data_IF_803404111374
#
_entry.id   IF_803404111374
#
_cell.length_a   1.000
_cell.length_b   1.000
_cell.length_c   1.000
_cell.angle_alpha   90.00
_cell.angle_beta   90.00
_cell.angle_gamma   90.00
#
_symmetry.space_group_name_H-M   'P 1'
#
loop_
_entity.id
_entity.type
_entity.pdbx_description
1 polymer ?
#
# COMPACT_ATOMS: atom_id res chain seq x y z
N UNK A 1 -1.61 29.51 -10.71
CA UNK A 1 -2.75 29.37 -10.09
C UNK A 1 -2.17 28.39 -8.74
N UNK A 2 -2.86 28.92 -7.70
CA UNK A 2 -2.52 27.95 -6.47
C UNK A 2 -2.14 26.42 -6.47
N UNK A 3 -2.33 25.57 -6.30
CA UNK A 3 -1.50 24.03 -6.14
C UNK A 3 -2.71 23.68 -5.64
N UNK A 4 -2.84 23.89 -4.17
CA UNK A 4 -4.17 23.65 -3.30
C UNK A 4 -5.40 23.73 -3.67
N UNK A 5 -5.47 24.97 -4.89
CA UNK A 5 -6.88 25.19 -5.68
C UNK A 5 -7.41 24.20 -6.20
N UNK A 6 -6.31 23.79 -7.18
CA UNK A 6 -6.27 22.54 -8.47
C UNK A 6 -7.38 21.68 -7.36
N UNK A 7 -6.24 20.90 -6.29
CA UNK A 7 -6.76 19.93 -5.98
C UNK A 7 -8.23 20.12 -5.00
N UNK A 8 -9.01 21.17 -4.85
CA UNK A 8 -10.30 21.89 -3.98
C UNK A 8 -11.45 21.31 -5.14
N UNK A 9 -11.21 21.09 -6.36
CA UNK A 9 -12.21 20.71 -7.28
C UNK A 9 -12.70 19.48 -7.18
N UNK A 10 -11.66 18.21 -6.42
CA UNK A 10 -12.44 16.99 -6.30
C UNK A 10 -12.24 16.45 -4.26
N UNK A 11 -11.31 17.35 -4.02
CA UNK A 11 -10.89 16.95 -2.58
C UNK A 11 -11.65 18.38 -1.37
N UNK A 12 -12.29 17.86 -0.78
CA UNK A 12 -12.69 18.82 0.30
C UNK A 12 -11.35 20.14 0.87
N UNK A 13 -11.56 20.57 1.46
CA UNK A 13 -10.04 22.07 1.55
C UNK A 13 -9.29 21.30 2.41
N UNK A 14 -9.38 20.82 3.66
CA UNK A 14 -8.88 19.83 4.25
C UNK A 14 -7.94 18.85 3.55
N UNK A 15 -8.06 17.80 3.04
CA UNK A 15 -7.67 16.66 2.63
C UNK A 15 -7.10 17.65 1.04
N UNK A 16 -7.23 18.80 0.37
CA UNK A 16 -6.32 19.19 -0.44
C UNK A 16 -5.37 19.91 0.35
N UNK A 17 -5.25 20.11 1.27
CA UNK A 17 -3.89 20.83 2.30
C UNK A 17 -3.20 19.82 2.33
N UNK A 18 -3.87 18.67 3.18
CA UNK A 18 -3.13 17.05 3.76
C UNK A 18 -2.49 16.66 1.96
N UNK A 19 -3.10 16.58 1.20
CA UNK A 19 -2.11 15.89 -0.06
C UNK A 19 -1.25 16.84 -0.73
N UNK A 20 -1.54 17.99 -0.67
CA UNK A 20 -0.44 19.11 -1.04
C UNK A 20 1.05 19.03 -0.15
N UNK A 21 0.65 19.01 1.30
CA UNK A 21 1.74 18.83 2.04
C UNK A 21 2.46 17.60 1.90
N UNK A 22 1.75 16.53 2.20
CA UNK A 22 2.30 15.22 1.76
C UNK A 22 3.30 14.91 0.10
N UNK A 23 2.40 15.87 -0.48
CA UNK A 23 3.27 15.99 -1.52
C UNK A 23 5.17 16.87 -1.64
N UNK A 24 5.06 17.89 -0.80
CA UNK A 24 5.75 18.95 -0.31
C UNK A 24 7.19 18.05 0.27
N UNK A 25 6.52 17.23 1.50
CA UNK A 25 7.13 16.22 2.24
C UNK A 25 7.86 15.44 1.79
N UNK A 26 7.12 14.44 0.91
CA UNK A 26 7.76 13.23 0.69
C UNK A 26 8.57 13.28 -0.94
N UNK A 27 8.11 14.26 -1.93
CA UNK A 27 9.00 14.30 -3.16
C UNK A 27 10.20 15.95 -3.03
N UNK A 28 9.80 16.46 -1.93
CA UNK A 28 10.57 18.03 -2.34
C UNK A 28 11.46 18.14 -0.93
N UNK A 29 11.30 17.20 0.10
CA UNK A 29 11.94 17.57 1.48
C UNK A 29 11.33 18.61 2.23
N UNK A 30 10.30 18.75 2.00
CA UNK A 30 9.60 20.76 2.50
C UNK A 30 9.30 20.05 3.63
N UNK A 31 9.32 20.32 4.86
CA UNK A 31 8.87 20.49 6.41
C UNK A 31 7.30 21.11 5.92
N UNK A 32 6.53 20.82 7.14
CA UNK A 32 5.50 21.82 7.43
C UNK A 32 5.75 23.10 7.92
N UNK A 33 6.74 23.04 8.66
CA UNK A 33 7.47 24.45 8.99
C UNK A 33 7.93 25.31 7.20
N UNK A 34 8.94 24.39 6.38
CA UNK A 34 9.25 25.54 5.48
C UNK A 34 8.18 25.84 4.80
N UNK A 35 7.12 25.14 4.40
CA UNK A 35 5.68 25.37 3.53
C UNK A 35 5.05 27.00 4.38
N UNK A 36 4.34 27.02 5.65
CA UNK A 36 4.63 27.73 6.71
C UNK A 36 5.43 28.68 6.39
N UNK A 37 6.78 28.84 5.99
CA UNK A 37 7.77 29.96 5.55
C UNK A 37 7.94 30.16 4.19
N UNK A 38 7.11 29.58 3.29
CA UNK A 38 6.73 30.21 2.14
C UNK A 38 8.02 29.58 1.12
N UNK A 39 8.70 28.27 1.69
CA UNK A 39 9.66 28.26 0.69
C UNK A 39 9.33 26.71 -0.22
N UNK A 40 8.45 26.83 -0.43
CA UNK A 40 7.17 26.22 -1.84
C UNK A 40 7.62 27.22 -2.64
N UNK A 41 7.54 28.06 -3.11
CA UNK A 41 7.40 29.07 -3.81
C UNK A 41 8.66 29.06 -4.14
N UNK A 42 9.63 29.01 -3.28
CA UNK A 42 11.43 28.80 -3.77
C UNK A 42 11.83 27.64 -4.78
N UNK A 43 10.94 26.76 -4.88
CA UNK A 43 11.46 25.26 -5.88
C UNK A 43 11.87 25.65 -7.11
N UNK A 44 13.04 25.19 -7.44
CA UNK A 44 13.43 25.45 -9.16
C UNK A 44 12.40 25.27 -10.10
N UNK A 45 12.69 25.61 -11.09
CA UNK A 45 11.82 25.37 -12.48
C UNK A 45 11.90 23.67 -13.31
N UNK A 46 12.80 23.22 -12.93
CA UNK A 46 12.43 21.71 -12.89
C UNK A 46 11.26 21.18 -11.82
N UNK A 47 11.19 21.45 -10.42
CA UNK A 47 10.86 21.15 -9.48
C UNK A 47 9.45 21.68 -9.59
N UNK A 48 9.26 22.62 -10.09
CA UNK A 48 7.94 23.45 -10.46
C UNK A 48 7.09 22.56 -11.38
N UNK A 49 7.46 22.63 -12.75
CA UNK A 49 7.46 21.24 -13.52
C UNK A 49 6.78 20.06 -13.25
N UNK A 50 8.10 19.78 -12.28
CA UNK A 50 7.58 18.30 -11.57
C UNK A 50 6.10 18.31 -10.74
N UNK A 51 5.95 19.15 -9.83
CA UNK A 51 4.95 19.91 -9.27
C UNK A 51 3.67 20.05 -9.90
N UNK A 52 3.94 20.44 -11.00
CA UNK A 52 2.53 20.90 -11.65
C UNK A 52 1.97 19.45 -12.72
N UNK A 53 3.06 18.58 -12.82
CA UNK A 53 2.50 17.25 -13.35
C UNK A 53 1.78 16.13 -12.53
N UNK A 54 2.18 16.28 -11.29
CA UNK A 54 1.84 15.71 -9.46
C UNK A 54 0.28 16.57 -9.95
N UNK A 55 0.43 17.64 -9.28
CA UNK A 55 -1.10 18.24 -9.03
C UNK A 55 -2.00 17.79 -10.86
N UNK A 56 -1.25 17.69 -11.90
CA UNK A 56 -2.41 16.98 -12.50
C UNK A 56 -2.93 15.81 -12.32
N UNK A 57 -1.86 15.03 -12.56
CA UNK A 57 -2.36 13.53 -11.72
C UNK A 57 -3.30 13.70 -10.65
N UNK A 58 -2.95 14.18 -9.85
CA UNK A 58 -4.35 14.12 -8.75
C UNK A 58 -5.54 14.50 -8.76
N UNK A 59 -5.21 15.65 -9.72
CA UNK A 59 -6.68 16.44 -10.52
C UNK A 59 -7.55 15.52 -10.91
N UNK A 60 -7.02 14.20 -11.25
CA UNK A 60 -7.99 13.08 -12.11
C UNK A 60 -8.54 12.35 -10.61
N UNK A 61 -7.98 12.43 -9.69
CA UNK A 61 -8.30 11.50 -8.61
C UNK A 61 -7.70 10.21 -8.22
N UNK A 62 -6.23 10.15 -9.07
CA UNK A 62 -5.03 9.33 -8.74
C UNK A 62 -4.57 9.43 -7.50
N UNK A 63 -5.06 8.37 -6.64
CA UNK A 63 -4.03 8.38 -5.00
C UNK A 63 -3.14 8.81 -4.71
N UNK A 64 -2.31 9.64 -4.23
CA UNK A 64 -1.21 10.63 -4.01
C UNK A 64 -0.02 9.02 -3.95
N UNK A 65 -0.46 8.14 -3.00
CA UNK A 65 0.55 7.25 -2.98
C UNK A 65 1.31 6.78 -4.22
N UNK A 66 0.35 6.52 -5.26
CA UNK A 66 0.30 5.87 -6.79
C UNK A 66 0.96 7.23 -7.47
N UNK A 67 1.18 8.58 -7.32
CA UNK A 67 1.59 9.63 -7.97
C UNK A 67 2.68 9.37 -7.79
N UNK A 68 3.03 9.57 -6.23
CA UNK A 68 4.28 9.35 -5.37
C UNK A 68 5.41 8.27 -5.29
N UNK A 69 4.94 7.13 -6.01
CA UNK A 69 5.13 5.63 -6.40
C UNK A 69 5.58 5.52 -4.92
N UNK A 70 5.34 5.93 -4.02
CA UNK A 70 5.51 5.66 -2.61
C UNK A 70 4.33 5.84 -1.68
N UNK A 71 4.41 4.66 -0.92
CA UNK A 71 3.75 4.67 0.86
C UNK A 71 4.34 4.48 2.31
N UNK A 72 4.27 5.02 3.41
CA UNK A 72 4.86 4.75 4.27
C UNK A 72 3.93 3.53 5.19
N UNK A 73 4.67 2.51 5.53
CA UNK A 73 4.19 1.75 6.29
C UNK A 73 5.08 1.17 7.21
N UNK A 74 4.78 0.90 8.75
CA UNK A 74 5.45 0.35 9.76
C UNK A 74 6.90 1.12 9.98
N UNK A 75 7.01 2.59 9.73
CA UNK A 75 8.29 3.38 10.00
C UNK A 75 8.96 3.32 8.87
N UNK A 76 8.63 2.34 7.48
CA UNK A 76 9.52 2.30 6.33
C UNK A 76 8.76 2.27 5.35
N UNK A 77 9.66 3.00 4.21
CA UNK A 77 8.50 3.58 3.15
C UNK A 77 8.88 2.24 1.70
N UNK A 78 7.42 2.19 1.21
CA UNK A 78 7.51 1.31 0.07
C UNK A 78 7.02 1.60 -1.28
N UNK A 79 7.35 1.47 -1.88
CA UNK A 79 7.07 1.50 -3.48
C UNK A 79 5.93 0.79 -3.94
N UNK A 80 5.10 1.52 -4.23
CA UNK A 80 3.96 1.34 -4.86
C UNK A 80 3.25 2.10 -6.33
N UNK A 81 2.56 0.80 -6.43
CA UNK A 81 1.76 1.19 -8.16
C UNK A 81 0.69 0.55 -8.54
N UNK A 82 0.41 0.90 -9.15
CA UNK A 82 -1.12 0.31 -9.93
C UNK A 82 -1.07 -1.26 -9.93
N UNK A 83 -1.47 -2.10 -9.45
CA UNK A 83 -1.50 -3.52 -9.46
C UNK A 83 -1.43 -3.90 -7.94
N UNK A 84 -0.84 -3.22 -6.94
CA UNK A 84 -1.05 -3.68 -5.78
C UNK A 84 -2.23 -2.51 -4.65
N UNK A 85 -2.17 -3.00 -3.79
CA UNK A 85 -3.11 -2.43 -2.42
C UNK A 85 -2.14 -1.56 -1.92
N UNK A 86 -2.86 -0.09 -1.87
CA UNK A 86 -1.98 0.93 -1.27
C UNK A 86 -1.88 0.42 0.05
N UNK A 87 -0.54 0.14 1.14
CA UNK A 87 -0.76 -0.03 2.57
C UNK A 87 -1.97 0.45 3.33
N UNK A 88 -2.66 0.25 3.77
CA UNK A 88 -3.53 0.77 5.38
C UNK A 88 -2.70 0.86 6.25
N UNK A 89 -2.90 1.89 7.13
CA UNK A 89 -2.80 2.30 8.68
C UNK A 89 -3.05 1.14 9.58
N UNK A 90 -4.62 0.78 9.45
CA UNK A 90 -4.75 -0.32 10.05
C UNK A 90 -4.58 -1.98 10.27
N UNK A 91 -3.95 -1.88 8.97
CA UNK A 91 -2.79 -3.46 8.35
C UNK A 91 -1.88 -3.22 9.42
N UNK A 92 -1.60 -2.13 9.92
CA UNK A 92 0.21 -1.99 10.82
C UNK A 92 -0.50 -2.85 11.83
N UNK A 93 -1.53 -2.68 12.81
CA UNK A 93 -2.35 -4.09 13.79
C UNK A 93 -2.19 -5.30 13.74
N UNK A 94 -1.73 -5.82 12.38
CA UNK A 94 -1.31 -7.08 12.67
C UNK A 94 0.10 -7.52 12.31
N UNK A 95 1.14 -6.48 12.08
CA UNK A 95 2.08 -6.45 11.98
C UNK A 95 2.60 -6.59 13.79
N UNK A 96 1.77 -5.73 14.08
CA UNK A 96 2.21 -5.53 15.76
C UNK A 96 1.34 -6.99 16.73
N UNK A 97 0.58 -7.59 16.51
CA UNK A 97 0.12 -8.62 16.21
C UNK A 97 0.48 -9.67 16.54
N UNK A 98 1.37 -10.07 15.54
CA UNK A 98 2.69 -10.88 14.85
C UNK A 98 3.71 -10.15 16.11
N UNK A 99 4.23 -9.42 16.31
CA UNK A 99 5.32 -8.78 16.64
C UNK A 99 5.03 -8.97 18.21
N UNK A 100 3.79 -9.46 18.50
CA UNK A 100 3.93 -9.97 20.21
C UNK A 100 4.57 -10.99 20.37
N UNK A 101 4.47 -11.88 19.38
CA UNK A 101 4.91 -13.19 19.40
C UNK A 101 6.47 -13.81 19.29
N UNK A 102 6.84 -14.51 19.84
CA UNK A 102 8.54 -14.87 20.10
C UNK A 102 8.99 -14.83 18.62
N UNK A 103 10.23 -13.94 18.55
CA UNK A 103 11.38 -13.97 17.08
C UNK A 103 11.67 -15.16 16.58
N UNK A 104 11.79 -15.25 15.05
CA UNK A 104 12.49 -16.55 14.60
C UNK A 104 11.42 -17.40 14.22
N UNK A 105 10.03 -16.97 14.58
CA UNK A 105 8.94 -18.28 13.81
C UNK A 105 9.00 -18.09 12.87
N UNK A 106 8.13 -18.90 11.74
CA UNK A 106 8.11 -18.75 10.55
C UNK A 106 6.77 -18.08 10.04
N UNK A 107 6.22 -17.23 9.60
CA UNK A 107 5.68 -16.78 9.52
C UNK A 107 5.20 -16.94 7.80
N UNK A 108 3.79 -16.86 7.44
CA UNK A 108 3.31 -16.67 6.01
C UNK A 108 2.43 -15.57 6.10
N UNK A 109 2.80 -14.90 4.80
CA UNK A 109 1.42 -13.94 4.77
C UNK A 109 1.17 -14.26 3.26
N UNK A 110 -0.24 -14.47 3.26
CA UNK A 110 -0.98 -14.41 2.49
C UNK A 110 -1.76 -13.19 1.48
N UNK A 111 -1.65 -13.25 0.48
CA UNK A 111 -1.98 -11.54 -0.33
C UNK A 111 -1.31 -10.80 -0.23
N UNK A 112 0.29 -10.79 0.00
CA UNK A 112 1.47 -10.14 0.04
C UNK A 112 1.30 -8.66 -0.49
N UNK A 113 0.70 -8.56 -1.54
CA UNK A 113 0.39 -6.93 -2.28
C UNK A 113 1.76 -6.47 -2.56
N UNK A 114 1.92 -5.26 -2.41
CA UNK A 114 3.31 -4.23 -2.09
C UNK A 114 4.64 -5.29 -1.20
N UNK A 115 3.83 -6.44 -0.56
CA UNK A 115 5.04 -7.08 0.61
C UNK A 115 5.07 -5.82 1.88
N UNK A 116 4.11 -4.90 2.25
CA UNK A 116 4.40 -4.35 3.30
C UNK A 116 4.37 -5.13 4.54
N UNK A 117 3.46 -5.94 4.78
CA UNK A 117 3.16 -7.08 5.79
C UNK A 117 4.92 -8.18 6.20
N UNK A 118 4.94 -8.69 4.82
CA UNK A 118 6.05 -9.45 4.72
C UNK A 118 7.36 -9.22 5.23
N UNK A 119 7.61 -7.65 4.45
CA UNK A 119 8.61 -7.39 4.52
C UNK A 119 9.26 -6.79 6.02
N UNK A 120 7.94 -5.83 6.65
CA UNK A 120 7.81 -5.37 7.77
C UNK A 120 8.15 -6.77 9.28
N UNK A 121 7.76 -7.19 9.11
CA UNK A 121 7.99 -9.13 9.72
C UNK A 121 9.53 -9.36 9.54
N UNK A 122 9.92 -9.48 8.06
CA UNK A 122 11.10 -9.61 8.40
C UNK A 122 12.44 -8.85 8.70
N UNK A 123 11.76 -7.74 8.60
CA UNK A 123 13.07 -6.47 9.22
C UNK A 123 12.93 -6.82 11.12
N UNK A 124 11.45 -7.37 11.35
CA UNK A 124 11.29 -7.66 12.72
C UNK A 124 11.91 -8.72 13.27
N UNK A 125 12.24 -9.92 11.91
CA UNK A 125 13.53 -10.84 12.65
C UNK A 125 12.60 -12.11 12.59
N UNK A 126 11.65 -12.03 11.65
CA UNK A 126 10.73 -13.12 11.58
C UNK A 126 11.55 -14.09 9.94
N UNK A 127 10.96 -15.54 10.06
CA UNK A 127 11.49 -15.72 8.88
C UNK A 127 9.70 -16.13 7.76
N UNK A 128 9.65 -15.58 7.17
CA UNK A 128 8.60 -14.72 6.18
C UNK A 128 8.78 -15.73 4.59
N UNK A 129 7.92 -16.22 4.71
CA UNK A 129 7.39 -16.59 3.56
C UNK A 129 6.21 -16.03 2.82
N UNK A 130 5.73 -15.05 1.64
CA UNK A 130 4.87 -14.57 1.11
C UNK A 130 4.24 -15.09 -0.31
N UNK A 131 2.63 -15.30 -0.03
CA UNK A 131 1.63 -15.56 -1.50
C UNK A 131 1.14 -14.17 -1.57
N UNK A 132 1.56 -14.64 -3.01
CA UNK A 132 0.24 -13.60 -4.00
C UNK A 132 0.27 -14.45 -5.20
N UNK A 133 -1.02 -14.19 -5.58
CA UNK A 133 -1.70 -14.82 -7.33
C UNK A 133 -1.14 -14.13 -8.31
N UNK A 134 -0.93 -12.62 -7.79
CA UNK A 134 -0.52 -11.76 -8.94
C UNK A 134 1.16 -11.87 -8.80
N UNK A 135 1.58 -11.99 -9.99
CA UNK A 135 3.30 -12.05 -10.43
C UNK A 135 3.53 -10.38 -10.40
N UNK A 136 2.62 -9.22 -10.61
CA UNK A 136 3.20 -7.65 -10.55
C UNK A 136 3.17 -7.44 -9.15
N UNK A 137 2.53 -8.02 -8.14
CA UNK A 137 2.18 -7.94 -7.17
C UNK A 137 3.91 -8.55 -6.29
N UNK A 138 4.03 -9.83 -6.66
CA UNK A 138 5.08 -10.54 -5.98
C UNK A 138 6.39 -9.82 -6.70
N UNK A 139 6.15 -9.14 -8.11
CA UNK A 139 7.72 -8.52 -8.60
C UNK A 139 7.65 -7.01 -7.78
N UNK A 140 6.60 -6.18 -7.52
CA UNK A 140 7.08 -5.01 -6.60
C UNK A 140 7.33 -5.48 -5.08
N UNK A 141 6.94 -6.66 -4.47
CA UNK A 141 7.04 -6.73 -2.83
C UNK A 141 8.88 -7.32 -3.41
N UNK A 142 9.50 -7.91 -4.15
CA UNK A 142 10.28 -8.37 -4.16
C UNK A 142 11.63 -7.28 -4.27
N UNK A 143 10.92 -5.86 -5.19
CA UNK A 143 11.87 -5.04 -5.26
C UNK A 143 11.98 -4.01 -3.67
N UNK A 144 10.88 -3.92 -3.08
CA UNK A 144 10.51 -3.30 -1.54
C UNK A 144 11.09 -4.12 -0.48
N UNK A 145 11.41 -5.54 -0.53
CA UNK A 145 12.14 -6.31 0.39
C UNK A 145 13.58 -5.74 -0.38
N UNK A 146 14.33 -5.89 -1.15
CA UNK A 146 15.74 -5.42 -1.81
C UNK A 146 15.81 -4.23 -1.53
N UNK A 147 15.01 -3.30 -1.55
CA UNK A 147 15.28 -1.78 -1.41
C UNK A 147 15.70 -1.78 0.66
N UNK A 148 14.56 -2.34 1.34
CA UNK A 148 14.88 -2.73 2.54
C UNK A 148 15.71 -3.35 2.83
N UNK A 149 16.70 -4.13 2.52
CA UNK A 149 17.71 -5.45 3.09
C UNK A 149 16.57 -6.31 3.75
N UNK A 150 15.28 -7.15 3.64
CA UNK A 150 14.96 -7.61 3.58
C UNK A 150 14.78 -9.54 3.05
N UNK A 151 15.34 -10.60 4.03
CA UNK A 151 15.01 -11.42 3.62
C UNK A 151 13.66 -12.20 3.78
N UNK A 152 12.68 -12.41 2.46
CA UNK A 152 11.64 -12.72 1.93
C UNK A 152 11.50 -13.50 1.01
N UNK A 153 10.89 -14.88 1.24
CA UNK A 153 10.61 -16.22 0.09
C UNK A 153 9.26 -15.74 -0.53
N UNK A 154 9.38 -15.38 -1.76
CA UNK A 154 8.20 -14.95 -2.29
C UNK A 154 7.55 -16.30 -3.20
N UNK A 155 6.77 -16.42 -3.05
CA UNK A 155 6.10 -17.83 -4.18
C UNK A 155 4.57 -17.16 -4.76
N UNK A 156 4.29 -17.62 -6.38
CA UNK A 156 3.43 -17.29 -6.80
C UNK A 156 2.44 -18.48 -6.52
N UNK A 157 1.22 -18.42 -5.80
CA UNK A 157 0.36 -19.43 -5.94
C UNK A 157 -1.15 -18.81 -5.14
N UNK A 158 -2.07 -19.45 -5.51
CA UNK A 158 -3.13 -19.15 -5.42
C UNK A 158 -4.17 -19.88 -4.20
N UNK A 159 -4.33 -19.52 -3.23
CA UNK A 159 -4.70 -20.30 -1.87
C UNK A 159 -6.36 -20.52 -1.79
N UNK A 160 -6.83 -20.20 -3.16
CA UNK A 160 -8.25 -20.77 -3.15
C UNK A 160 -8.27 -22.10 -3.70
N UNK A 161 -6.88 -22.10 -4.46
CA UNK A 161 -6.43 -24.17 -5.21
C UNK A 161 -4.82 -23.89 -4.74
N UNK A 162 -4.38 -24.21 -3.23
CA UNK A 162 -3.39 -24.24 -3.27
C UNK A 162 -2.50 -25.75 -3.26
N UNK A 163 -1.57 -25.23 -4.48
CA UNK A 163 -0.59 -26.48 -4.58
C UNK A 163 -0.28 -27.27 -3.39
N UNK A 164 -0.17 -28.74 -3.28
CA UNK A 164 -0.13 -29.22 -1.92
C UNK A 164 1.01 -28.94 -1.47
N UNK A 165 1.43 -27.80 -0.80
CA UNK A 165 2.30 -27.74 0.54
C UNK A 165 1.99 -28.56 1.56
N UNK A 166 2.79 -29.30 1.62
CA UNK A 166 3.24 -29.92 2.99
C UNK A 166 3.72 -29.39 3.89
N UNK A 167 4.19 -28.07 3.76
CA UNK A 167 4.85 -27.45 4.67
C UNK A 167 4.06 -26.51 5.31
N UNK A 168 4.90 -26.33 6.86
CA UNK A 168 3.57 -25.55 7.70
C UNK A 168 4.42 -24.47 8.67
N UNK A 169 3.19 -23.41 9.06
CA UNK A 169 4.23 -21.89 9.04
C UNK A 169 3.56 -21.40 11.14
N UNK A 170 4.37 -21.46 11.56
CA UNK A 170 4.02 -21.09 12.95
C UNK A 170 3.11 -20.35 13.47
N UNK A 171 2.63 -18.68 12.23
CA UNK A 171 2.18 -17.86 12.16
C UNK A 171 1.52 -18.03 10.66
N UNK A 172 0.27 -17.93 10.51
CA UNK A 172 -0.22 -17.22 9.11
C UNK A 172 -0.82 -15.82 9.55
N UNK A 173 -0.52 -14.66 8.21
CA UNK A 173 -1.21 -13.55 8.56
C UNK A 173 -1.70 -12.64 7.45
N UNK A 174 -2.56 -12.50 7.05
CA UNK A 174 -3.41 -12.06 5.55
C UNK A 174 -4.30 -11.04 6.09
N UNK A 175 -4.66 -9.83 5.17
CA UNK A 175 -5.18 -8.84 4.71
C UNK A 175 -5.78 -9.40 3.37
N UNK A 176 -6.64 -9.87 3.25
CA UNK A 176 -7.17 -10.59 1.93
C UNK A 176 -8.32 -9.51 1.38
N UNK A 177 -9.17 -10.02 0.19
CA UNK A 177 -9.92 -9.28 0.01
C UNK A 177 -11.16 -9.44 0.61
N UNK A 178 -12.23 -8.45 1.05
CA UNK A 178 -13.43 -9.03 2.11
C UNK A 178 -14.36 -7.71 1.76
N UNK A 179 -14.60 -6.87 0.88
CA UNK A 179 -15.74 -5.96 0.13
C UNK A 179 -16.45 -6.75 -0.34
N UNK A 180 -17.62 -7.26 -0.38
CA UNK A 180 -18.83 -7.65 -1.23
C UNK A 180 -18.98 -6.49 -2.50
N UNK A 181 -19.34 -7.68 -3.49
CA UNK A 181 -19.32 -6.53 -4.98
C UNK A 181 -20.46 -5.37 -4.53
N UNK A 182 -21.47 -5.60 -4.02
CA UNK A 182 -22.75 -4.97 -3.45
C UNK A 182 -22.36 -3.55 -3.22
N UNK A 183 -21.33 -3.67 -1.93
CA UNK A 183 -20.82 -2.47 -1.20
C UNK A 183 -20.15 -1.42 -2.24
N UNK A 184 -19.19 -1.87 -3.56
CA UNK A 184 -18.81 -1.02 -4.34
C UNK A 184 -19.25 0.56 -4.53
N UNK A 185 -20.19 0.44 -4.73
CA UNK A 185 -21.18 1.99 -4.64
C UNK A 185 -20.86 2.85 -3.17
N UNK A 186 -20.60 2.16 -2.42
CA UNK A 186 -20.31 3.13 -0.82
C UNK A 186 -18.42 3.38 -0.76
N UNK A 187 -18.29 3.04 -1.67
CA UNK A 187 -16.46 3.12 -1.75
C UNK A 187 -15.89 4.61 -2.38
N UNK A 188 -14.99 5.33 -1.85
CA UNK A 188 -14.23 6.41 -2.49
C UNK A 188 -13.82 5.93 -4.14
N UNK A 189 -14.57 6.97 -4.91
CA UNK A 189 -13.96 6.80 -6.24
C UNK A 189 -12.22 6.37 -6.75
N UNK A 190 -11.56 7.27 -6.07
CA UNK A 190 -10.37 7.08 -6.61
C UNK A 190 -9.99 5.61 -5.78
N UNK A 191 -10.60 4.92 -4.96
CA UNK A 191 -9.78 3.51 -4.23
C UNK A 191 -10.38 2.65 -5.72
N UNK A 192 -12.00 2.53 -6.20
CA UNK A 192 -12.74 1.91 -6.88
C UNK A 192 -12.10 2.22 -8.55
N UNK A 193 -11.49 2.67 -8.83
CA UNK A 193 -11.05 3.35 -9.97
C UNK A 193 -9.31 3.32 -10.58
N UNK A 194 -8.65 2.87 -9.37
CA UNK A 194 -7.16 3.05 -9.25
C UNK A 194 -6.29 1.97 -8.79
N UNK A 195 -7.22 1.09 -7.78
CA UNK A 195 -6.39 0.24 -6.57
C UNK A 195 -6.94 -1.16 -7.50
N UNK A 196 -6.43 -2.37 -7.47
CA UNK A 196 -6.71 -3.51 -8.04
C UNK A 196 -8.14 -4.28 -7.40
N UNK A 197 -8.59 -4.37 -8.15
CA UNK A 197 -10.17 -4.91 -7.70
C UNK A 197 -10.23 -6.41 -7.19
N UNK A 198 -9.01 -6.99 -7.54
CA UNK A 198 -8.53 -8.52 -6.87
C UNK A 198 -8.09 -8.21 -5.65
N UNK A 199 -7.50 -7.49 -4.84
CA UNK A 199 -7.16 -6.88 -3.64
C UNK A 199 -8.45 -6.58 -2.98
N UNK A 200 -9.48 -6.21 -3.49
CA UNK A 200 -10.74 -5.15 -2.79
C UNK A 200 -11.90 -6.27 -3.08
N UNK A 201 -12.06 -7.06 -3.58
CA UNK A 201 -13.80 -7.26 -3.88
C UNK A 201 -13.74 -9.61 -3.45
N UNK A 202 -15.05 -9.50 -3.05
CA UNK A 202 -15.62 -10.95 -2.66
C UNK A 202 -16.96 -10.91 -3.34
N UNK A 203 -16.87 -12.29 -3.93
CA UNK A 203 -18.33 -12.18 -4.30
C UNK A 203 -19.46 -12.23 -3.43
N UNK A 204 -20.69 -11.52 -3.40
CA UNK A 204 -21.65 -11.16 -2.67
C UNK A 204 -22.42 -12.35 -1.92
N UNK A 205 -22.02 -13.86 -2.75
CA UNK A 205 -22.98 -15.04 -2.38
C UNK A 205 -21.39 -15.60 -1.66
N UNK A 206 -20.26 -15.45 -0.93
CA UNK A 206 -19.00 -15.83 -0.17
C UNK A 206 -18.42 -14.93 -0.10
N UNK A 207 -18.97 -14.06 0.76
CA UNK A 207 -18.12 -12.86 2.07
C UNK A 207 -17.16 -13.80 2.79
N UNK A 208 -17.09 -14.52 3.16
CA UNK A 208 -16.00 -15.19 3.79
C UNK A 208 -14.68 -15.87 2.94
N UNK A 209 -15.03 -16.36 1.88
CA UNK A 209 -14.07 -16.98 0.55
C UNK A 209 -12.63 -16.73 1.49
N UNK A 210 -12.02 -15.87 0.96
CA UNK A 210 -10.88 -15.92 1.64
C UNK A 210 -10.20 -16.57 2.76
N UNK A 211 -10.87 -16.28 4.15
CA UNK A 211 -11.16 -16.54 5.17
C UNK A 211 -11.35 -18.17 5.31
N UNK A 212 -12.42 -18.80 4.55
CA UNK A 212 -12.37 -20.14 4.61
C UNK A 212 -11.52 -20.96 3.94
N UNK A 213 -10.68 -20.37 2.97
CA UNK A 213 -9.78 -20.94 2.47
C UNK A 213 -8.26 -20.73 3.19
N UNK A 214 -8.03 -20.22 4.22
CA UNK A 214 -7.14 -19.71 5.10
C UNK A 214 -7.19 -20.24 6.27
N UNK A 215 -7.95 -21.01 6.77
CA UNK A 215 -8.02 -21.56 7.93
C UNK A 215 -8.22 -23.25 7.98
#
# INVERSE_FOLDING_TARGET
MNPVQILQHIYPAGEARAIYRMVMEMRFGLSRTDILLGKDKDLSADNLTELQNIMQRLATGEPVQYVLGMAEFCGHTFHVEPGVLIPRPETAELVQAVCAEPKGKSVLDIGTGSGCIAVSLALAGYKVTAFDISEQALSIAQANAESLNAEVEFVCENILHPSTTKRKWNIIVSNPPYICQSEADEMHRNVLQHEPHLALFVPDEEPLLFYDAIA
#
